data_IF_861883231701
#
_entry.id   IF_861883231701
#
_cell.length_a   1.000
_cell.length_b   1.000
_cell.length_c   1.000
_cell.angle_alpha   90.00
_cell.angle_beta   90.00
_cell.angle_gamma   90.00
#
_symmetry.space_group_name_H-M   'P 1'
#
loop_
_entity.id
_entity.type
_entity.pdbx_description
1 polymer ?
#
# COMPACT_ATOMS: atom_id res chain seq x y z
N UNK A 1 2.08 9.68 16.30
CA UNK A 1 1.09 9.17 15.56
C UNK A 1 1.79 8.96 13.53
N UNK A 2 1.09 8.07 12.85
CA UNK A 2 1.67 7.97 11.66
C UNK A 2 1.19 9.31 10.28
N UNK A 3 2.29 9.04 9.71
CA UNK A 3 2.02 10.27 8.55
C UNK A 3 0.40 9.24 7.90
N UNK A 4 -0.20 9.91 7.03
CA UNK A 4 -1.05 9.31 6.46
C UNK A 4 -0.91 9.56 5.02
N UNK A 5 -0.31 10.71 4.76
CA UNK A 5 0.10 11.70 3.71
C UNK A 5 0.59 11.22 2.75
N UNK A 6 0.20 10.75 1.22
CA UNK A 6 0.84 10.06 0.37
C UNK A 6 1.04 8.56 0.61
N UNK A 7 0.14 7.76 1.34
CA UNK A 7 0.77 6.30 1.99
C UNK A 7 -0.11 5.80 0.66
N UNK A 8 -0.30 4.59 0.05
CA UNK A 8 -0.50 3.34 -0.71
C UNK A 8 -1.69 3.76 -0.56
N UNK A 9 -2.76 4.17 -1.32
CA UNK A 9 -3.89 4.11 -1.34
C UNK A 9 -4.69 2.35 -0.83
N UNK A 10 -4.18 1.40 -0.90
CA UNK A 10 -4.82 0.30 -0.72
C UNK A 10 -3.72 -0.42 0.34
N UNK A 11 -2.95 0.16 0.94
CA UNK A 11 -2.71 -0.29 1.83
C UNK A 11 -3.30 0.53 3.27
N UNK A 12 -3.67 1.79 2.73
CA UNK A 12 -4.30 2.41 4.12
C UNK A 12 -5.74 1.71 4.38
N UNK A 13 -6.76 1.26 2.96
CA UNK A 13 -7.75 0.74 3.22
C UNK A 13 -7.72 -0.55 3.99
N UNK A 14 -6.76 -1.51 3.53
CA UNK A 14 -6.38 -2.70 4.38
C UNK A 14 -6.10 -2.49 5.65
N UNK A 15 -5.25 -1.51 6.60
CA UNK A 15 -4.61 -1.05 7.46
C UNK A 15 -5.94 -0.33 8.44
N UNK A 16 -6.64 0.51 7.59
CA UNK A 16 -8.06 0.77 8.45
C UNK A 16 -9.01 0.12 8.66
N UNK A 17 -9.55 -0.94 7.81
CA UNK A 17 -10.18 -2.41 8.35
C UNK A 17 -9.60 -3.21 9.01
N UNK A 18 -8.28 -3.36 9.14
CA UNK A 18 -7.48 -4.09 10.16
C UNK A 18 -7.93 -3.40 11.89
N UNK A 19 -7.96 -2.07 11.42
CA UNK A 19 -8.53 -1.65 13.37
C UNK A 19 -9.71 -1.50 13.30
N UNK A 20 -10.58 -1.56 12.13
CA UNK A 20 -12.14 -1.58 11.88
C UNK A 20 -12.30 -3.16 12.88
N UNK A 21 -11.74 -3.95 12.39
CA UNK A 21 -11.54 -5.34 12.59
C UNK A 21 -11.04 -5.75 14.18
N UNK A 22 -10.35 -5.33 14.36
CA UNK A 22 -9.39 -5.44 15.68
C UNK A 22 -8.39 -5.75 15.47
N UNK A 23 -8.32 -6.43 14.20
CA UNK A 23 -6.32 -7.40 13.74
C UNK A 23 -5.10 -6.50 14.15
N UNK A 24 -5.39 -5.03 13.89
CA UNK A 24 -4.40 -3.70 14.71
C UNK A 24 -4.91 -3.43 16.16
N UNK A 25 -4.27 -3.50 17.07
CA UNK A 25 -4.41 -3.40 18.24
C UNK A 25 -4.11 -1.27 18.63
N UNK A 26 -5.40 -0.57 18.42
CA UNK A 26 -5.23 0.39 19.97
C UNK A 26 -6.97 0.56 19.69
N UNK A 27 -7.12 0.76 20.92
CA UNK A 27 -8.99 1.17 21.17
C UNK A 27 -9.26 2.51 20.61
N UNK A 28 -8.27 3.25 20.63
CA UNK A 28 -8.62 4.31 20.22
C UNK A 28 -9.21 4.74 18.66
N UNK A 29 -8.90 3.65 17.76
CA UNK A 29 -8.71 3.69 16.45
C UNK A 29 -10.29 2.71 16.55
N UNK A 30 -10.24 1.50 17.01
CA UNK A 30 -11.52 0.98 16.84
C UNK A 30 -12.58 1.54 17.27
N UNK A 31 -12.76 2.75 18.28
CA UNK A 31 -13.61 3.63 18.94
C UNK A 31 -14.17 4.31 17.59
N UNK A 32 -12.90 4.88 16.72
CA UNK A 32 -13.10 6.40 15.70
C UNK A 32 -13.89 5.23 15.13
N UNK A 33 -13.27 4.08 14.48
CA UNK A 33 -13.79 3.60 13.29
C UNK A 33 -15.10 2.90 13.35
N UNK A 34 -15.81 2.61 14.56
CA UNK A 34 -17.28 1.70 14.83
C UNK A 34 -18.25 1.98 13.95
N UNK A 35 -18.49 3.36 13.54
CA UNK A 35 -19.64 3.67 12.54
C UNK A 35 -19.24 4.20 11.17
N UNK A 36 -18.20 3.36 11.06
CA UNK A 36 -17.59 4.17 9.46
C UNK A 36 -18.06 2.97 8.04
N UNK A 37 -18.79 3.22 7.51
CA UNK A 37 -18.87 2.16 6.25
C UNK A 37 -17.72 1.98 5.28
N UNK A 38 -17.83 0.96 4.83
CA UNK A 38 -17.32 0.50 4.02
C UNK A 38 -16.36 1.65 2.46
N UNK A 39 -17.15 2.87 2.10
CA UNK A 39 -17.15 3.59 0.91
C UNK A 39 -16.38 4.92 2.00
N UNK A 40 -16.98 4.87 3.63
CA UNK A 40 -15.79 5.85 3.71
C UNK A 40 -14.03 5.65 3.90
N UNK A 41 -14.57 4.36 4.34
CA UNK A 41 -12.95 3.89 4.59
C UNK A 41 -12.44 4.30 3.66
N UNK A 42 -12.87 3.78 2.23
CA UNK A 42 -11.94 3.89 1.06
C UNK A 42 -12.35 5.43 0.64
N UNK A 43 -13.08 6.28 0.97
CA UNK A 43 -13.18 7.44 0.06
C UNK A 43 -11.77 8.06 1.46
N UNK A 44 -11.32 7.94 2.72
CA UNK A 44 -10.40 8.25 4.01
C UNK A 44 -9.54 7.99 2.92
N UNK A 45 -8.99 6.87 2.72
CA UNK A 45 -7.87 6.22 2.15
C UNK A 45 -6.73 6.93 0.83
N UNK A 46 -8.26 7.54 -0.52
CA UNK A 46 -8.27 8.13 -1.34
C UNK A 46 -7.43 9.82 -0.73
N UNK A 47 -8.24 10.03 0.07
CA UNK A 47 -8.06 11.32 0.49
C UNK A 47 -6.70 11.39 1.13
N UNK A 48 -6.30 10.63 2.26
CA UNK A 48 -4.98 10.91 2.44
C UNK A 48 -4.15 10.28 1.83
N UNK A 49 -4.29 9.54 0.72
CA UNK A 49 -3.58 8.83 -0.37
C UNK A 49 -2.89 10.14 -0.98
N UNK A 50 -3.61 11.61 -1.66
CA UNK A 50 -4.20 12.80 -2.48
C UNK A 50 -3.17 13.57 -1.46
N UNK A 51 -2.65 13.35 -0.37
CA UNK A 51 -2.37 14.77 0.57
C UNK A 51 -1.00 14.71 0.89
N UNK A 52 0.06 16.12 0.29
CA UNK A 52 1.31 16.38 0.27
C UNK A 52 1.85 15.90 1.83
N UNK A 53 2.65 15.18 2.17
CA UNK A 53 3.50 15.22 3.24
C UNK A 53 4.08 16.14 3.47
N UNK A 54 4.47 16.62 4.76
CA UNK A 54 5.38 17.61 5.36
C UNK A 54 6.76 16.92 5.42
N UNK A 55 7.90 17.22 4.71
CA UNK A 55 8.96 17.15 4.83
C UNK A 55 9.75 17.66 6.58
N UNK A 56 10.19 16.11 6.55
CA UNK A 56 10.63 15.84 8.11
C UNK A 56 12.27 15.98 8.49
N UNK A 57 12.86 16.65 9.46
CA UNK A 57 14.13 17.08 9.78
C UNK A 57 14.82 15.58 10.05
N UNK A 58 15.92 15.38 10.90
CA UNK A 58 16.66 13.92 10.80
C UNK A 58 15.74 14.28 12.12
N UNK A 59 15.98 12.61 12.81
CA UNK A 59 15.08 12.31 14.63
C UNK A 59 16.13 12.16 15.27
N UNK A 60 16.10 12.67 16.38
CA UNK A 60 17.48 12.90 17.39
C UNK A 60 18.04 11.55 17.55
N UNK A 61 17.86 9.91 16.70
CA UNK A 61 18.32 8.94 17.08
C UNK A 61 18.17 8.62 15.71
N UNK A 62 19.07 7.78 15.82
CA UNK A 62 19.89 6.86 14.68
C UNK A 62 20.92 7.85 13.64
N UNK A 63 21.01 6.86 12.98
CA UNK A 63 22.04 7.82 11.64
C UNK A 63 21.76 7.04 10.28
N UNK A 64 21.03 8.20 9.44
CA UNK A 64 20.76 8.20 8.16
C UNK A 64 21.81 7.76 7.47
N UNK A 65 22.67 7.65 7.09
CA UNK A 65 23.93 7.74 6.19
C UNK A 65 24.35 6.03 6.83
N UNK A 66 24.46 5.51 8.27
CA UNK A 66 24.60 4.14 8.78
C UNK A 66 23.54 3.60 8.31
N UNK A 67 21.81 4.41 8.42
CA UNK A 67 20.86 3.64 7.99
C UNK A 67 20.91 3.12 6.54
N UNK A 68 21.25 3.56 5.20
CA UNK A 68 21.26 3.55 3.80
C UNK A 68 21.48 2.32 3.58
N UNK A 69 22.96 1.22 3.68
CA UNK A 69 23.35 0.04 3.46
C UNK A 69 21.97 -0.88 4.03
N UNK A 70 21.92 -0.90 4.98
CA UNK A 70 20.63 -1.62 5.61
C UNK A 70 19.47 -2.00 5.21
N UNK A 71 19.01 -1.00 4.27
CA UNK A 71 18.16 -0.66 3.66
C UNK A 71 17.54 -1.33 2.34
N UNK A 72 18.93 -2.35 1.68
CA UNK A 72 18.75 -2.91 0.51
C UNK A 72 17.96 -3.64 0.68
N UNK A 73 17.52 -4.74 1.46
CA UNK A 73 16.41 -5.78 1.58
C UNK A 73 14.80 -5.03 1.55
N UNK A 74 15.14 -4.03 2.12
CA UNK A 74 13.78 -3.33 2.55
C UNK A 74 13.12 -2.65 1.36
N UNK A 75 14.19 -2.23 0.29
CA UNK A 75 13.46 -1.44 -0.76
C UNK A 75 13.23 -2.41 -1.93
N UNK A 76 13.23 -3.97 -2.19
CA UNK A 76 12.71 -5.17 -2.38
C UNK A 76 11.12 -4.22 -2.88
N UNK A 77 10.26 -4.17 -1.82
CA UNK A 77 9.26 -3.88 -1.43
C UNK A 77 8.81 -2.72 -1.36
N UNK A 78 9.68 -1.75 -0.59
CA UNK A 78 9.54 -0.79 -0.29
C UNK A 78 9.62 0.49 -1.18
N UNK A 79 10.67 0.19 -1.83
CA UNK A 79 11.11 0.80 -2.68
C UNK A 79 12.61 1.67 -2.25
N UNK A 80 13.73 2.05 -3.33
CA UNK A 80 14.84 2.35 -2.86
C UNK A 80 14.73 3.42 -1.98
N UNK A 81 14.21 3.81 -1.92
CA UNK A 81 14.05 5.17 -0.80
C UNK A 81 12.59 5.21 -0.16
N UNK A 82 12.29 3.95 0.13
CA UNK A 82 10.68 4.07 0.85
C UNK A 82 9.80 4.54 0.26
N UNK A 83 9.71 4.86 -1.04
CA UNK A 83 8.19 5.08 -1.78
C UNK A 83 8.09 3.57 -3.15
N UNK A 84 7.06 3.60 -2.08
CA UNK A 84 6.21 1.87 -2.77
C UNK A 84 6.12 1.66 -4.11
N UNK A 85 6.42 1.11 -5.03
CA UNK A 85 5.37 1.39 -6.44
C UNK A 85 4.02 0.40 -6.35
N UNK A 86 4.18 -0.61 -4.74
CA UNK A 86 3.30 -1.90 -4.94
C UNK A 86 1.88 -1.35 -4.03
N UNK A 87 0.92 -1.23 -4.87
CA UNK A 87 -0.17 -1.06 -3.89
C UNK A 87 -0.40 -1.14 -2.25
N UNK A 88 -0.29 -2.42 -2.05
CA UNK A 88 0.10 -3.37 -0.83
C UNK A 88 0.53 -3.20 0.29
N UNK A 89 1.93 -2.26 -0.35
CA UNK A 89 3.04 -2.02 0.59
C UNK A 89 3.27 -0.75 1.13
N UNK A 90 3.42 -0.39 2.25
CA UNK A 90 3.34 0.71 2.62
C UNK A 90 4.77 1.44 2.22
N UNK A 91 4.74 2.94 1.79
CA UNK A 91 5.73 4.03 1.59
C UNK A 91 6.19 4.15 3.01
N UNK A 92 7.39 4.20 3.11
CA UNK A 92 8.55 4.60 4.54
C UNK A 92 8.90 6.09 3.94
N UNK A 93 8.98 6.55 3.28
CA UNK A 93 9.86 7.72 3.26
C UNK A 93 8.70 8.68 3.68
N UNK A 94 9.54 9.92 4.48
CA UNK A 94 8.92 10.94 5.45
C UNK A 94 7.46 10.62 6.52
N UNK A 95 7.97 9.00 6.74
CA UNK A 95 6.92 8.50 8.30
C UNK A 95 7.37 9.58 9.45
N UNK A 96 6.70 9.50 10.45
CA UNK A 96 6.96 9.44 11.33
C UNK A 96 7.82 8.96 12.30
N UNK A 97 8.92 9.55 12.82
CA UNK A 97 10.14 8.45 13.34
C UNK A 97 9.60 7.31 14.45
N UNK A 98 9.06 8.09 15.16
CA UNK A 98 8.73 7.18 16.44
C UNK A 98 7.26 6.23 16.15
N UNK A 99 6.78 6.34 15.30
CA UNK A 99 5.78 4.95 14.29
C UNK A 99 6.34 4.40 13.98
N UNK A 100 7.36 5.09 12.99
CA UNK A 100 8.35 4.10 12.16
C UNK A 100 8.99 3.02 13.01
N UNK A 101 9.33 3.21 14.09
CA UNK A 101 10.16 2.59 15.06
C UNK A 101 9.60 1.84 15.60
N UNK A 102 8.52 2.21 16.47
CA UNK A 102 7.70 1.40 16.89
C UNK A 102 6.90 0.28 16.06
N UNK A 103 6.44 0.63 14.71
CA UNK A 103 6.33 -0.43 13.72
C UNK A 103 7.16 -1.62 13.29
N UNK A 104 8.55 -1.09 12.94
CA UNK A 104 9.03 -2.19 13.04
C UNK A 104 9.09 -3.29 14.07
N UNK A 105 9.85 -2.87 15.35
CA UNK A 105 9.54 -3.32 16.32
C UNK A 105 8.54 -4.34 16.62
N UNK A 106 7.49 -4.12 16.45
CA UNK A 106 5.94 -4.61 16.67
C UNK A 106 6.42 -6.20 16.04
N UNK A 107 6.99 -5.96 14.84
CA UNK A 107 6.92 -7.00 13.71
C UNK A 107 7.73 -8.33 14.30
N UNK A 108 8.27 -7.90 15.87
CA UNK A 108 8.91 -9.24 16.48
C UNK A 108 8.06 -9.63 17.66
N UNK A 109 7.09 -9.25 17.98
CA UNK A 109 5.85 -9.13 18.59
C UNK A 109 4.12 -9.61 18.50
N UNK A 110 3.91 -8.61 18.43
CA UNK A 110 2.49 -8.54 18.20
C UNK A 110 1.85 -8.17 16.59
N UNK A 111 2.60 -7.82 15.43
CA UNK A 111 2.10 -7.80 14.19
C UNK A 111 2.32 -9.05 13.22
N UNK A 112 1.43 -9.70 12.78
CA UNK A 112 1.44 -10.91 12.57
C UNK A 112 1.50 -10.62 10.78
N UNK A 113 3.12 -10.43 10.19
CA UNK A 113 3.43 -10.53 8.77
C UNK A 113 4.89 -11.19 8.82
N UNK A 114 4.55 -12.55 7.73
CA UNK A 114 5.86 -12.82 8.17
C UNK A 114 7.19 -12.84 7.25
N UNK A 115 6.44 -12.52 6.21
CA UNK A 115 7.67 -11.26 5.18
C UNK A 115 8.63 -10.49 5.96
N UNK A 116 7.30 -9.10 7.03
CA UNK A 116 8.59 -8.99 7.99
C UNK A 116 9.54 -9.08 9.03
N UNK A 117 8.95 -10.24 9.63
CA UNK A 117 9.23 -10.75 10.45
C UNK A 117 10.55 -11.30 10.46
N UNK A 118 10.55 -11.95 9.39
CA UNK A 118 11.59 -12.65 8.64
C UNK A 118 12.94 -11.76 8.81
N UNK A 119 12.82 -10.34 7.82
CA UNK A 119 13.91 -9.40 7.55
C UNK A 119 13.99 -8.60 9.13
N UNK A 120 13.30 -8.56 10.05
CA UNK A 120 13.59 -7.89 10.91
C UNK A 120 13.81 -8.31 12.38
N UNK A 121 13.57 -9.52 12.34
CA UNK A 121 14.09 -10.65 13.32
C UNK A 121 15.81 -10.41 13.36
N UNK A 122 16.77 -10.59 12.66
CA UNK A 122 18.01 -10.51 12.63
C UNK A 122 18.36 -8.72 12.75
N UNK A 123 17.87 -7.79 13.00
CA UNK A 123 18.09 -6.18 12.98
C UNK A 123 18.39 -6.17 14.72
N UNK A 124 19.77 -5.36 15.03
CA UNK A 124 19.62 -4.47 16.24
C UNK A 124 18.80 -3.63 16.67
N UNK A 125 18.55 -2.87 18.10
CA UNK A 125 17.78 -1.87 18.20
C UNK A 125 18.41 -0.80 17.32
N UNK A 126 19.83 -0.85 17.17
CA UNK A 126 20.53 0.43 16.72
C UNK A 126 20.84 0.28 14.93
N UNK A 127 20.06 -0.85 14.33
CA UNK A 127 19.76 -1.17 13.14
C UNK A 127 18.60 -0.17 12.57
N UNK A 128 17.44 -0.73 13.37
CA UNK A 128 16.36 -0.25 13.70
C UNK A 128 16.28 1.38 13.41
N UNK A 129 17.00 2.10 14.25
CA UNK A 129 17.14 3.38 14.80
C UNK A 129 17.50 3.65 13.39
N UNK A 130 18.60 3.52 12.73
CA UNK A 130 19.60 4.18 11.38
C UNK A 130 18.60 3.56 10.33
N UNK A 131 17.69 2.32 9.90
CA UNK A 131 17.01 2.23 9.02
C UNK A 131 15.71 3.52 9.13
N UNK A 132 15.07 3.96 10.33
CA UNK A 132 14.28 4.72 10.89
C UNK A 132 14.33 5.94 10.23
N UNK A 133 15.98 6.67 11.16
CA UNK A 133 16.32 7.76 10.58
C UNK A 133 16.76 7.89 9.21
N UNK A 134 17.26 7.27 8.08
CA UNK A 134 17.12 7.19 6.29
C UNK A 134 15.70 7.35 6.14
N UNK A 135 14.81 6.70 6.44
CA UNK A 135 13.87 6.52 5.56
C UNK A 135 12.62 8.05 5.90
N UNK A 136 13.60 8.49 7.25
CA UNK A 136 11.97 9.73 7.89
C UNK A 136 12.84 10.91 6.74
N UNK A 137 14.07 11.18 6.71
CA UNK A 137 15.02 12.13 5.51
C UNK A 137 14.68 11.94 4.11
N UNK A 138 13.66 10.59 3.99
CA UNK A 138 13.63 10.73 2.43
C UNK A 138 12.44 11.61 2.08
N UNK A 139 12.80 12.21 0.95
CA UNK A 139 11.67 12.87 0.40
C UNK A 139 10.36 11.82 -0.02
N UNK A 140 9.06 12.01 0.57
CA UNK A 140 8.56 11.32 0.36
C UNK A 140 7.86 12.04 -1.04
N UNK A 141 8.35 11.40 -2.56
CA UNK A 141 8.11 11.97 -3.48
C UNK A 141 6.56 12.38 -3.76
N UNK A 142 6.33 13.17 -4.71
CA UNK A 142 4.99 13.33 -4.97
C UNK A 142 5.43 11.99 -6.06
N UNK A 143 4.18 11.12 -5.55
CA UNK A 143 4.07 10.28 -6.46
C UNK A 143 3.71 11.10 -7.60
N UNK A 144 4.54 10.54 -8.62
CA UNK A 144 4.29 10.72 -10.10
C UNK A 144 2.70 11.07 -10.05
N UNK A 145 2.16 11.93 -10.18
CA UNK A 145 0.35 12.27 -10.28
C UNK A 145 -0.28 10.65 -9.89
N UNK A 146 -1.52 10.77 -9.11
CA UNK A 146 -2.02 9.96 -8.70
C UNK A 146 -2.65 9.18 -10.38
N UNK A 147 -2.57 8.05 -10.83
CA UNK A 147 -2.85 7.05 -12.37
C UNK A 147 -4.64 8.34 -12.20
N UNK A 148 -4.01 8.85 -13.47
CA UNK A 148 -5.24 10.13 -13.68
C UNK A 148 -5.86 9.66 -14.69
N UNK A 149 -5.82 8.24 -15.20
CA UNK A 149 -6.18 7.84 -16.53
C UNK A 149 -6.66 6.52 -16.21
N UNK A 150 -7.70 5.84 -16.95
CA UNK A 150 -7.89 4.32 -16.99
C UNK A 150 -6.65 3.45 -17.62
N UNK A 151 -6.36 3.93 -18.33
CA UNK A 151 -4.66 3.78 -19.36
C UNK A 151 -3.68 3.45 -18.20
N UNK A 152 -3.29 4.38 -17.12
CA UNK A 152 -2.43 4.20 -15.92
C UNK A 152 -2.56 3.44 -15.79
N UNK A 153 -3.88 2.95 -14.96
CA UNK A 153 -4.22 2.36 -14.22
C UNK A 153 -4.06 0.75 -15.08
N UNK A 154 -4.45 0.21 -16.58
CA UNK A 154 -4.40 -0.35 -17.12
C UNK A 154 -2.74 -1.05 -17.12
N UNK A 155 -1.67 -0.28 -17.49
CA UNK A 155 -0.39 -0.55 -17.45
C UNK A 155 -0.34 -1.66 -16.00
N UNK A 156 -1.27 -1.41 -14.99
CA UNK A 156 -0.70 -2.13 -13.60
C UNK A 156 -1.61 -3.64 -13.88
N UNK A 157 -2.85 -3.64 -14.89
CA UNK A 157 -3.27 -4.88 -14.75
C UNK A 157 -2.41 -5.78 -16.31
N UNK A 158 -1.78 -5.46 -16.92
CA UNK A 158 -1.51 -5.94 -17.92
C UNK A 158 -0.16 -6.82 -17.60
N UNK A 159 0.06 -6.04 -16.53
CA UNK A 159 1.61 -6.91 -16.23
C UNK A 159 1.28 -8.81 -16.13
N UNK A 160 -0.08 -9.15 -15.78
CA UNK A 160 -0.63 -10.27 -15.00
C UNK A 160 -1.27 -10.89 -16.33
N UNK A 161 -1.98 -9.81 -17.00
CA UNK A 161 -3.23 -9.91 -18.07
C UNK A 161 -3.06 -9.60 -19.61
N UNK A 162 -1.37 -8.91 -19.80
CA UNK A 162 -1.18 -9.27 -21.21
C UNK A 162 -0.48 -10.14 -21.02
N UNK A 163 -0.99 -11.03 -22.39
CA UNK A 163 -0.44 -12.72 -22.87
C UNK A 163 1.28 -12.83 -23.04
N UNK A 164 1.66 -11.27 -23.54
CA UNK A 164 3.25 -11.21 -24.39
C UNK A 164 3.82 -10.96 -23.25
N UNK A 165 3.63 -10.37 -22.02
CA UNK A 165 4.39 -10.20 -20.63
C UNK A 165 4.69 -11.90 -19.95
N UNK A 166 3.96 -12.44 -20.05
CA UNK A 166 3.69 -13.36 -19.17
C UNK A 166 3.08 -14.79 -19.79
N UNK A 167 3.68 -15.58 -20.43
CA UNK A 167 3.12 -16.75 -21.02
C UNK A 167 2.61 -18.03 -20.07
N UNK A 168 3.21 -17.53 -18.69
CA UNK A 168 3.26 -18.77 -17.95
C UNK A 168 2.34 -18.78 -16.99
N UNK A 169 1.42 -17.37 -17.25
CA UNK A 169 0.33 -17.28 -16.01
C UNK A 169 -0.90 -17.59 -16.57
N UNK A 170 -1.41 -18.90 -16.04
CA UNK A 170 -3.42 -18.64 -16.65
C UNK A 170 -4.25 -17.70 -15.87
N UNK A 171 -3.74 -16.89 -16.52
CA UNK A 171 -4.62 -15.27 -16.15
C UNK A 171 -5.53 -14.95 -17.47
N UNK A 172 -6.63 -14.36 -17.46
CA UNK A 172 -7.46 -14.06 -18.44
C UNK A 172 -6.98 -12.87 -19.39
N UNK A 173 -7.28 -12.82 -20.88
CA UNK A 173 -7.18 -12.07 -21.35
C UNK A 173 -8.06 -10.88 -21.32
N UNK A 174 -7.60 -9.73 -21.22
CA UNK A 174 -8.68 -8.50 -21.28
C UNK A 174 -9.00 -7.91 -22.44
N UNK A 175 -7.85 -7.43 -22.93
CA UNK A 175 -8.18 -6.41 -23.68
C UNK A 175 -9.75 -7.83 -25.20
N UNK A 176 -10.39 -6.82 -25.39
CA UNK A 176 -11.17 -7.20 -26.28
C UNK A 176 -12.72 -7.75 -25.62
N UNK A 177 -12.71 -8.08 -24.01
CA UNK A 177 -13.52 -8.28 -23.35
C UNK A 177 -15.02 -7.30 -23.46
N UNK A 178 -16.06 -8.16 -23.20
CA UNK A 178 -17.37 -6.99 -23.23
C UNK A 178 -17.01 -6.32 -21.86
N UNK A 179 -17.22 -4.98 -22.15
CA UNK A 179 -17.23 -4.10 -20.92
C UNK A 179 -18.49 -4.58 -19.94
N UNK A 180 -19.19 -4.76 -19.90
CA UNK A 180 -20.14 -5.09 -18.93
C UNK A 180 -20.01 -5.91 -17.96
N UNK A 181 -19.12 -7.37 -18.94
CA UNK A 181 -18.49 -8.24 -18.39
C UNK A 181 -17.64 -7.67 -17.51
N UNK A 182 -16.82 -7.25 -17.92
CA UNK A 182 -15.84 -6.46 -17.03
C UNK A 182 -15.91 -5.79 -15.72
N UNK A 183 -17.19 -5.04 -15.92
CA UNK A 183 -16.94 -3.88 -14.83
C UNK A 183 -18.17 -5.18 -13.75
N UNK A 184 -18.54 -5.94 -14.01
CA UNK A 184 -19.30 -6.72 -13.47
C UNK A 184 -18.60 -7.93 -12.37
N UNK A 185 -17.35 -8.28 -13.27
CA UNK A 185 -16.06 -9.26 -12.56
C UNK A 185 -15.38 -8.42 -11.69
N UNK A 186 -14.62 -6.98 -11.99
CA UNK A 186 -14.17 -6.21 -11.14
C UNK A 186 -14.64 -5.79 -9.76
N UNK A 187 -15.92 -5.37 -10.17
CA UNK A 187 -16.93 -5.50 -8.80
C UNK A 187 -17.31 -7.06 -8.36
N UNK A 188 -16.81 -7.49 -8.73
CA UNK A 188 -17.76 -9.05 -8.01
C UNK A 188 -16.23 -9.22 -7.30
N UNK A 189 -15.07 -8.64 -7.99
CA UNK A 189 -13.60 -8.96 -7.07
C UNK A 189 -13.79 -8.07 -6.00
N UNK A 190 -14.25 -6.76 -6.18
CA UNK A 190 -13.58 -5.96 -5.11
C UNK A 190 -14.75 -5.76 -4.43
N UNK A 191 -15.85 -6.74 -4.22
CA UNK A 191 -16.93 -7.16 -3.55
C UNK A 191 -17.19 -8.45 -2.32
N UNK A 192 -15.68 -9.00 -2.88
CA UNK A 192 -15.82 -9.95 -2.38
C UNK A 192 -16.86 -11.85 -2.76
N UNK A 193 -17.16 -11.29 -3.71
CA UNK A 193 -18.48 -12.51 -4.42
C UNK A 193 -17.70 -12.94 -5.41
N UNK A 194 -16.51 -12.65 -5.86
CA UNK A 194 -15.75 -13.97 -6.65
C UNK A 194 -14.54 -13.94 -6.13
N UNK A 195 -14.32 -15.57 -5.76
CA UNK A 195 -12.77 -16.27 -5.34
C UNK A 195 -11.44 -14.98 -5.69
N UNK A 196 -10.93 -14.65 -5.50
CA UNK A 196 -9.69 -14.62 -6.06
C UNK A 196 -8.86 -13.46 -5.29
N UNK A 197 -7.90 -13.59 -3.96
CA UNK A 197 -7.39 -12.76 -3.22
C UNK A 197 -6.58 -11.69 -4.05
N UNK A 198 -5.81 -11.74 -5.12
CA UNK A 198 -5.31 -11.16 -5.75
C UNK A 198 -6.07 -9.91 -6.61
N UNK A 199 -6.95 -10.21 -7.25
CA UNK A 199 -7.99 -9.08 -8.11
C UNK A 199 -8.78 -8.59 -7.14
N UNK A 200 -9.10 -9.24 -5.89
CA UNK A 200 -10.23 -8.69 -4.69
C UNK A 200 -9.04 -7.58 -3.87
N UNK A 201 -7.51 -8.11 -3.66
CA UNK A 201 -6.73 -6.81 -3.31
C UNK A 201 -6.61 -5.74 -4.37
N UNK A 202 -6.28 -6.33 -5.92
CA UNK A 202 -5.97 -4.92 -6.84
C UNK A 202 -7.26 -4.27 -6.68
N UNK A 203 -8.93 -4.38 -6.65
CA UNK A 203 -10.11 -4.11 -7.29
C UNK A 203 -10.97 -3.26 -5.73
N UNK A 204 -9.92 -3.60 -4.93
CA UNK A 204 -10.99 -2.92 -3.88
C UNK A 204 -11.06 -1.53 -3.28
N UNK A 205 -9.67 -0.61 -4.07
CA UNK A 205 -9.48 0.23 -3.81
C UNK A 205 -10.36 1.24 -5.25
N UNK A 206 -10.95 0.58 -5.98
CA UNK A 206 -12.11 1.13 -6.97
C UNK A 206 -13.23 1.57 -6.88
N UNK A 207 -13.42 3.27 -7.37
CA UNK A 207 -14.71 3.39 -7.41
C UNK A 207 -15.37 2.69 -8.30
N UNK A 208 -16.83 2.80 -8.55
CA UNK A 208 -17.45 2.46 -9.90
C UNK A 208 -17.19 3.13 -11.48
N UNK A 209 -16.53 4.12 -10.86
CA UNK A 209 -16.09 5.32 -11.65
C UNK A 209 -15.15 4.54 -12.69
N UNK A 210 -14.11 4.55 -11.81
CA UNK A 210 -12.86 3.91 -11.88
C UNK A 210 -13.04 2.35 -12.74
N UNK A 211 -14.12 1.78 -12.15
CA UNK A 211 -13.92 0.58 -12.49
C UNK A 211 -14.45 0.10 -14.18
N UNK A 212 -15.58 1.72 -14.29
CA UNK A 212 -16.33 1.96 -16.06
C UNK A 212 -14.78 2.04 -16.87
N UNK A 213 -14.38 3.17 -16.14
CA UNK A 213 -13.34 3.54 -17.19
C UNK A 213 -12.27 2.26 -17.67
N UNK A 214 -11.64 1.73 -16.33
CA UNK A 214 -10.74 0.45 -16.78
C UNK A 214 -11.23 -0.50 -17.18
N UNK A 215 -12.69 -0.80 -17.73
CA UNK A 215 -13.57 -1.48 -18.15
C UNK A 215 -13.95 -0.97 -20.13
N UNK A 216 -14.10 0.14 -19.89
CA UNK A 216 -13.84 1.03 -21.55
C UNK A 216 -12.38 1.06 -22.00
N UNK A 217 -11.60 0.62 -21.59
CA UNK A 217 -10.28 0.29 -21.64
C UNK A 217 -9.83 -0.45 -21.98
N UNK A 218 -10.48 -1.58 -21.62
CA UNK A 218 -10.00 -2.89 -22.69
C UNK A 218 -11.15 -3.62 -23.78
N UNK A 219 -11.97 -2.99 -23.20
CA UNK A 219 -13.44 -3.06 -24.24
C UNK A 219 -13.10 -2.77 -26.21
#
# INVERSE_FOLDING_TARGET
TPSLARQQPHYLVTAIQEYHRGDRGTAAMKGILRDAGRLDLESLALYYASRTPAQRPAPSFGDPAAGEPRTAMCGGCHGPRGVSSDAATPSLAGQDPQYLMKSIKAYRTSRQHWGMQRYVSGLSDKDMENITAFYVVQPSRAADRAPSSARELAVKCDRCHDAEDNPQMVVPILRGQDKDYLVMALRAYRDDRRESTTMHKMSIIYSNAVIDDIASHYA
#
